data_IF_046969006465
#
_entry.id   IF_046969006465
#
_cell.length_a   1.000
_cell.length_b   1.000
_cell.length_c   1.000
_cell.angle_alpha   90.00
_cell.angle_beta   90.00
_cell.angle_gamma   90.00
#
_symmetry.space_group_name_H-M   'P 1'
#
loop_
_entity.id
_entity.type
_entity.pdbx_description
1 polymer ?
#
# COMPACT_ATOMS: atom_id res chain seq x y z
N UNK A 1 -25.40 9.53 25.22
CA UNK A 1 -25.58 9.56 26.81
C UNK A 1 -26.10 8.16 26.84
N UNK A 2 -24.88 8.01 27.91
CA UNK A 2 -25.75 6.23 28.71
C UNK A 2 -25.00 6.24 30.40
N UNK A 3 -25.42 6.43 31.55
CA UNK A 3 -25.53 6.26 32.70
C UNK A 3 -26.23 5.93 33.72
N UNK A 4 -25.37 5.54 35.02
CA UNK A 4 -26.05 4.92 36.53
C UNK A 4 -26.66 6.09 36.56
N UNK A 5 -27.09 7.45 36.43
CA UNK A 5 -27.97 8.33 37.40
C UNK A 5 -28.95 8.04 37.03
N UNK A 6 -30.22 8.72 37.77
CA UNK A 6 -31.53 8.98 37.62
C UNK A 6 -31.78 9.85 36.21
N UNK A 7 -32.72 9.50 35.58
CA UNK A 7 -33.55 9.73 34.25
C UNK A 7 -33.67 11.21 34.39
N UNK A 8 -34.09 12.30 35.70
CA UNK A 8 -34.01 13.58 35.52
C UNK A 8 -33.25 13.93 35.33
N UNK A 9 -31.75 13.95 36.44
CA UNK A 9 -30.10 14.32 36.32
C UNK A 9 -30.15 14.20 34.62
N UNK A 10 -30.10 13.07 34.24
CA UNK A 10 -29.42 12.47 32.93
C UNK A 10 -29.93 13.21 31.73
N UNK A 11 -31.39 13.51 31.82
CA UNK A 11 -31.91 14.33 30.79
C UNK A 11 -31.87 15.88 31.28
N UNK A 12 -32.13 16.44 32.51
CA UNK A 12 -31.54 17.80 32.61
C UNK A 12 -29.42 17.69 31.94
N UNK A 13 -29.29 17.10 31.69
CA UNK A 13 -27.62 17.07 31.64
C UNK A 13 -27.32 17.34 30.13
N UNK A 14 -28.29 16.29 29.73
CA UNK A 14 -28.38 15.99 28.11
C UNK A 14 -28.84 17.38 27.69
N UNK A 15 -30.01 18.13 28.12
CA UNK A 15 -30.25 19.26 27.73
C UNK A 15 -29.00 20.50 27.60
N UNK A 16 -28.37 20.72 28.68
CA UNK A 16 -27.97 21.51 28.59
C UNK A 16 -26.33 21.52 28.24
N UNK A 17 -25.95 19.85 28.01
CA UNK A 17 -25.42 19.80 26.78
C UNK A 17 -25.44 20.06 25.34
N UNK A 18 -26.81 20.16 24.95
CA UNK A 18 -27.17 20.04 23.39
C UNK A 18 -27.58 18.70 22.78
N UNK A 19 -27.44 17.65 24.00
CA UNK A 19 -27.87 16.07 23.29
C UNK A 19 -29.23 15.72 23.05
N UNK A 20 -30.37 16.96 23.72
CA UNK A 20 -31.51 16.50 23.76
C UNK A 20 -31.88 18.24 23.31
N UNK A 21 -32.54 18.62 21.90
CA UNK A 21 -32.82 19.70 21.60
C UNK A 21 -34.73 19.72 22.04
N UNK A 22 -35.20 20.51 22.29
CA UNK A 22 -36.60 20.76 23.09
C UNK A 22 -37.43 20.48 21.49
N UNK A 23 -36.84 20.48 20.58
CA UNK A 23 -38.09 20.65 19.11
C UNK A 23 -37.79 19.51 18.52
N UNK A 24 -37.20 18.31 18.89
CA UNK A 24 -36.55 16.56 18.28
C UNK A 24 -37.61 15.86 19.39
N UNK A 25 -37.89 14.46 18.68
CA UNK A 25 -38.66 13.51 19.66
C UNK A 25 -37.46 12.46 19.78
N UNK A 26 -36.65 12.80 20.69
CA UNK A 26 -35.49 11.65 20.81
C UNK A 26 -36.14 11.31 22.52
N UNK A 27 -35.62 9.46 22.18
CA UNK A 27 -36.27 8.90 23.20
C UNK A 27 -34.82 9.11 24.80
N UNK A 28 -35.85 8.87 25.63
CA UNK A 28 -35.08 9.06 26.66
C UNK A 28 -35.48 7.84 27.71
N UNK A 29 -34.66 6.69 28.32
CA UNK A 29 -35.60 5.29 28.90
C UNK A 29 -34.54 5.07 29.84
N UNK A 30 -35.07 4.32 31.01
CA UNK A 30 -34.58 3.49 32.01
C UNK A 30 -34.30 2.29 31.37
N UNK A 31 -33.24 1.67 31.89
CA UNK A 31 -32.23 0.43 32.07
C UNK A 31 -33.24 -0.68 31.96
N UNK A 32 -34.23 -0.51 32.80
CA UNK A 32 -35.41 -1.59 33.09
C UNK A 32 -36.57 -1.33 31.95
N UNK A 33 -37.12 0.07 31.60
CA UNK A 33 -37.30 0.12 30.84
C UNK A 33 -37.01 -0.36 28.77
N UNK A 34 -35.23 0.04 29.03
CA UNK A 34 -34.94 -0.70 27.80
C UNK A 34 -34.85 -2.00 27.65
N UNK A 35 -34.54 -3.16 28.68
CA UNK A 35 -34.53 -4.26 28.28
C UNK A 35 -35.96 -5.04 28.33
N UNK A 36 -36.80 -4.54 28.77
CA UNK A 36 -38.74 -4.61 28.97
C UNK A 36 -38.90 -4.34 27.24
N UNK A 37 -38.43 -3.03 26.96
CA UNK A 37 -38.61 -3.20 25.37
C UNK A 37 -38.11 -3.86 24.55
N UNK A 38 -36.68 -3.96 24.46
CA UNK A 38 -36.00 -5.06 23.43
C UNK A 38 -36.16 -6.50 22.95
N UNK A 39 -36.67 -6.81 24.37
CA UNK A 39 -36.53 -8.63 24.83
C UNK A 39 -38.11 -9.47 24.34
N UNK A 40 -37.81 -10.34 24.07
CA UNK A 40 -39.04 -11.12 23.51
C UNK A 40 -39.66 -11.23 25.19
N UNK A 41 -40.98 -11.64 25.12
CA UNK A 41 -41.74 -11.67 26.76
C UNK A 41 -41.54 -13.09 26.76
N UNK A 42 -41.66 -14.31 25.70
CA UNK A 42 -41.40 -15.72 26.15
C UNK A 42 -40.28 -16.04 26.18
N UNK A 43 -39.44 -15.27 25.34
CA UNK A 43 -38.19 -16.35 25.86
C UNK A 43 -37.08 -15.48 26.73
N UNK A 44 -36.91 -14.03 26.83
CA UNK A 44 -36.34 -13.15 27.60
C UNK A 44 -34.97 -13.01 26.40
N UNK A 45 -35.26 -13.00 25.36
CA UNK A 45 -33.95 -12.95 24.86
C UNK A 45 -34.19 -11.62 23.64
N UNK A 46 -32.91 -10.94 23.76
CA UNK A 46 -32.86 -9.63 22.65
C UNK A 46 -33.09 -9.65 21.56
N UNK A 47 -34.39 -9.43 21.07
CA UNK A 47 -34.93 -9.29 19.57
C UNK A 47 -34.34 -8.01 19.20
N UNK A 48 -33.60 -8.55 18.15
CA UNK A 48 -32.90 -7.10 17.08
C UNK A 48 -33.25 -6.23 16.37
N UNK A 49 -34.86 -6.58 15.96
CA UNK A 49 -35.65 -5.75 15.47
C UNK A 49 -36.13 -4.76 16.13
N UNK A 50 -37.32 -5.13 17.70
CA UNK A 50 -37.15 -4.13 18.18
C UNK A 50 -36.17 -3.18 18.72
N UNK A 51 -35.01 -3.33 18.92
CA UNK A 51 -33.57 -2.84 19.26
C UNK A 51 -33.42 -1.61 17.65
N UNK A 52 -33.69 -2.21 16.81
CA UNK A 52 -33.75 -1.30 15.56
C UNK A 52 -34.65 -0.25 15.57
N UNK A 53 -35.68 -0.04 15.93
CA UNK A 53 -36.83 0.48 15.83
C UNK A 53 -36.22 1.43 17.24
N UNK A 54 -35.39 1.90 18.39
CA UNK A 54 -35.26 2.03 19.44
C UNK A 54 -34.14 2.97 19.57
N UNK A 55 -33.37 2.67 19.04
CA UNK A 55 -32.22 2.93 18.97
C UNK A 55 -31.69 4.43 18.04
N UNK A 56 -31.96 4.34 17.21
CA UNK A 56 -32.22 5.55 16.03
C UNK A 56 -32.43 6.82 16.65
N UNK A 57 -33.30 6.65 17.81
CA UNK A 57 -34.22 7.63 18.69
C UNK A 57 -33.89 7.96 19.71
N UNK A 58 -33.15 6.71 20.12
CA UNK A 58 -32.52 6.64 21.86
C UNK A 58 -31.26 7.85 22.09
N UNK A 59 -31.30 8.66 22.98
CA UNK A 59 -30.09 9.45 23.17
C UNK A 59 -29.69 9.30 24.54
N UNK A 60 -30.66 9.29 25.94
CA UNK A 60 -30.20 9.25 26.71
C UNK A 60 -30.85 7.29 27.38
N UNK A 61 -29.57 7.02 27.85
CA UNK A 61 -30.07 5.51 28.53
C UNK A 61 -29.44 6.09 30.15
N UNK A 62 -30.47 6.01 31.08
CA UNK A 62 -30.23 6.62 32.53
C UNK A 62 -30.65 4.86 33.48
N UNK A 63 -29.74 5.31 34.60
CA UNK A 63 -29.67 4.53 35.50
C UNK A 63 -29.56 2.44 35.06
N UNK A 64 -28.29 2.51 34.03
CA UNK A 64 -28.14 1.34 32.91
C UNK A 64 -27.19 0.82 33.56
N UNK A 65 -27.52 -0.55 33.55
CA UNK A 65 -26.33 -1.69 33.94
C UNK A 65 -25.17 -1.86 33.08
N UNK A 66 -24.32 -2.68 33.61
CA UNK A 66 -22.94 -3.05 32.38
C UNK A 66 -23.06 -3.97 31.25
N UNK A 67 -24.69 -4.79 31.85
CA UNK A 67 -25.06 -5.39 30.30
C UNK A 67 -25.63 -4.63 29.60
N UNK A 68 -26.44 -3.83 30.16
CA UNK A 68 -27.74 -2.39 29.22
C UNK A 68 -26.42 -2.12 28.41
N UNK A 69 -25.17 -1.14 28.71
CA UNK A 69 -24.35 -0.54 27.58
C UNK A 69 -23.82 -1.65 26.79
N UNK A 70 -23.22 -3.02 27.20
CA UNK A 70 -23.17 -3.82 26.35
C UNK A 70 -23.77 -4.02 25.26
N UNK A 71 -25.52 -4.66 25.45
CA UNK A 71 -26.27 -5.31 24.95
C UNK A 71 -26.60 -4.00 23.61
N UNK A 72 -26.41 -2.97 24.14
CA UNK A 72 -26.55 -1.41 23.29
C UNK A 72 -25.99 -1.34 22.26
N UNK A 73 -24.81 -1.26 22.77
CA UNK A 73 -23.54 -0.97 21.90
C UNK A 73 -23.46 -2.60 20.66
N UNK A 74 -23.44 -3.47 21.18
CA UNK A 74 -23.55 -4.65 20.04
C UNK A 74 -24.86 -4.82 19.10
N UNK A 75 -25.90 -4.27 19.50
CA UNK A 75 -27.37 -4.22 18.69
C UNK A 75 -26.94 -2.88 17.80
N UNK A 76 -26.35 -1.92 18.00
CA UNK A 76 -26.58 -0.77 17.14
C UNK A 76 -25.25 -2.05 16.30
N UNK A 77 -24.08 -2.08 16.36
CA UNK A 77 -23.09 -3.18 15.96
C UNK A 77 -24.04 -3.96 14.71
N UNK A 78 -24.45 -4.89 15.01
CA UNK A 78 -24.98 -5.81 14.63
C UNK A 78 -26.84 -5.51 13.70
N UNK A 79 -27.10 -3.95 14.05
CA UNK A 79 -28.02 -3.21 13.14
C UNK A 79 -28.36 -3.30 11.56
N UNK A 80 -28.84 -3.51 10.73
CA UNK A 80 -28.97 -3.29 9.66
C UNK A 80 -29.81 -2.33 8.49
N UNK A 81 -30.29 -1.36 10.11
CA UNK A 81 -31.00 -0.21 9.13
C UNK A 81 -30.24 0.76 8.75
N UNK A 82 -28.80 1.17 8.60
CA UNK A 82 -27.95 1.68 7.67
C UNK A 82 -27.29 0.42 6.91
N UNK A 83 -27.02 1.03 5.10
CA UNK A 83 -26.76 0.16 4.50
C UNK A 83 -25.09 -0.21 4.77
N UNK A 84 -24.50 0.52 5.40
CA UNK A 84 -23.30 0.24 6.09
C UNK A 84 -23.55 0.48 7.18
N UNK A 85 -23.33 -0.99 8.34
CA UNK A 85 -23.08 -0.55 9.88
C UNK A 85 -22.77 0.41 9.99
N UNK A 86 -23.19 1.08 11.26
CA UNK A 86 -22.29 2.24 11.90
C UNK A 86 -21.37 2.03 12.90
N UNK A 87 -20.25 2.44 13.08
CA UNK A 87 -19.15 2.31 13.46
C UNK A 87 -19.63 3.22 14.94
N UNK A 88 -19.19 2.53 16.10
CA UNK A 88 -19.66 2.75 17.49
C UNK A 88 -18.52 2.87 18.36
N UNK A 89 -18.24 4.45 18.96
CA UNK A 89 -16.99 4.40 19.68
C UNK A 89 -17.77 4.70 21.02
N UNK A 90 -17.15 3.89 22.34
CA UNK A 90 -17.52 4.20 23.60
C UNK A 90 -16.80 4.62 24.55
N UNK A 91 -16.98 5.43 25.29
CA UNK A 91 -16.31 5.76 26.78
C UNK A 91 -16.95 5.32 28.06
N UNK A 92 -16.02 4.84 28.47
CA UNK A 92 -15.92 4.83 29.99
C UNK A 92 -14.68 4.79 31.08
N UNK A 93 -15.13 4.57 32.21
CA UNK A 93 -14.10 4.99 33.22
C UNK A 93 -13.94 4.04 34.28
N UNK A 94 -15.25 3.07 34.47
CA UNK A 94 -15.67 2.38 35.35
C UNK A 94 -14.75 0.73 34.79
N UNK A 95 -14.66 -0.18 35.86
CA UNK A 95 -15.20 -1.92 35.69
C UNK A 95 -15.98 -2.51 34.75
N UNK A 96 -16.82 -1.93 35.32
CA UNK A 96 -18.01 -2.20 34.58
C UNK A 96 -18.04 -2.02 32.96
N UNK A 97 -17.72 -0.97 32.88
CA UNK A 97 -17.15 -0.37 31.16
C UNK A 97 -16.63 -1.36 30.54
N UNK A 98 -15.93 -1.88 31.28
CA UNK A 98 -14.62 -2.97 29.96
C UNK A 98 -15.38 -3.62 29.32
N UNK A 99 -16.68 -4.77 29.42
CA UNK A 99 -17.60 -5.65 28.08
C UNK A 99 -17.78 -4.40 27.03
N UNK A 100 -18.14 -2.88 27.36
CA UNK A 100 -18.68 -2.39 26.21
C UNK A 100 -17.47 -1.70 25.92
N UNK A 101 -16.64 -0.92 25.99
CA UNK A 101 -15.13 -0.31 25.81
C UNK A 101 -14.59 -1.89 24.75
N UNK A 102 -14.59 -2.95 24.86
CA UNK A 102 -13.86 -4.14 24.46
C UNK A 102 -15.35 -4.28 23.05
N UNK A 103 -16.49 -4.34 23.31
CA UNK A 103 -17.13 -4.65 22.14
C UNK A 103 -17.16 -3.59 21.34
N UNK A 104 -17.21 -2.35 21.48
CA UNK A 104 -17.07 -1.27 20.27
C UNK A 104 -15.99 -1.19 19.50
N UNK A 105 -16.32 -0.80 18.15
CA UNK A 105 -15.45 -0.75 17.11
C UNK A 105 -13.79 0.42 17.77
N UNK A 106 -14.51 1.59 18.65
CA UNK A 106 -13.22 2.07 18.89
C UNK A 106 -13.66 2.05 20.50
N UNK A 107 -12.79 1.59 21.83
CA UNK A 107 -13.48 1.80 23.32
C UNK A 107 -12.14 3.15 23.68
N UNK A 108 -12.14 4.41 24.30
CA UNK A 108 -11.72 5.44 25.28
C UNK A 108 -11.91 5.49 26.17
N UNK A 109 -10.97 5.46 27.01
CA UNK A 109 -10.81 4.84 28.82
C UNK A 109 -10.38 6.31 28.90
N UNK A 110 -10.87 6.94 30.04
CA UNK A 110 -10.07 8.02 31.22
C UNK A 110 -8.82 7.95 31.34
N UNK A 111 -8.05 8.50 31.33
CA UNK A 111 -6.58 8.66 31.71
C UNK A 111 -6.81 8.66 33.84
N UNK A 112 -7.37 10.12 33.86
CA UNK A 112 -7.19 10.31 35.78
C UNK A 112 -8.15 9.73 35.94
N UNK A 113 -9.43 9.84 36.38
CA UNK A 113 -10.44 8.92 36.57
C UNK A 113 -10.66 7.67 36.12
N UNK A 114 -9.83 6.73 35.14
CA UNK A 114 -10.59 5.43 34.58
C UNK A 114 -9.55 5.00 35.43
N UNK A 115 -10.15 3.42 36.00
CA UNK A 115 -9.34 2.02 36.69
C UNK A 115 -8.60 1.36 35.07
N UNK A 116 -7.85 0.96 35.89
CA UNK A 116 -6.92 -0.04 35.12
C UNK A 116 -7.28 -0.91 33.84
N UNK A 117 -8.61 -0.94 34.71
CA UNK A 117 -9.34 -2.64 33.71
C UNK A 117 -9.97 -1.75 32.64
N UNK A 118 -10.17 -0.84 32.82
CA UNK A 118 -11.74 -0.24 31.79
C UNK A 118 -9.98 0.32 30.86
N UNK A 119 -8.52 0.72 31.74
CA UNK A 119 -7.74 1.68 30.13
C UNK A 119 -7.51 0.30 29.76
N UNK A 120 -7.18 -0.89 30.12
CA UNK A 120 -6.73 -2.00 29.60
C UNK A 120 -7.74 -2.65 28.58
N UNK A 121 -9.02 -2.28 28.27
CA UNK A 121 -10.21 -2.92 27.78
C UNK A 121 -10.26 -1.68 26.23
N UNK A 122 -9.59 -0.48 26.51
CA UNK A 122 -10.06 0.52 25.36
C UNK A 122 -9.03 0.46 24.97
N UNK A 123 -9.14 1.08 23.54
CA UNK A 123 -7.77 1.35 22.70
C UNK A 123 -7.21 2.75 22.15
N UNK A 124 -8.01 3.81 22.97
CA UNK A 124 -7.29 4.92 22.65
C UNK A 124 -7.80 5.35 24.42
N UNK A 125 -6.53 5.70 25.35
CA UNK A 125 -6.73 6.78 26.65
C UNK A 125 -6.56 7.96 26.75
N UNK A 126 -8.17 8.85 27.11
CA UNK A 126 -7.55 10.44 27.04
C UNK A 126 -6.92 10.53 28.56
N UNK A 127 -5.36 11.33 28.06
CA UNK A 127 -4.79 11.94 29.28
C UNK A 127 -5.86 13.16 30.24
N UNK A 128 -6.45 13.69 29.24
CA UNK A 128 -6.63 15.11 29.93
C UNK A 128 -8.04 14.86 30.21
N UNK A 129 -8.67 13.43 30.61
CA UNK A 129 -10.44 13.48 30.43
C UNK A 129 -11.58 14.12 30.05
N UNK A 130 -11.26 14.07 28.68
CA UNK A 130 -11.80 15.63 28.00
C UNK A 130 -12.84 15.10 26.72
N UNK A 131 -13.97 15.73 26.82
CA UNK A 131 -14.50 14.87 25.44
C UNK A 131 -13.94 15.70 24.27
N UNK A 132 -13.72 16.79 24.32
CA UNK A 132 -12.62 17.82 23.16
C UNK A 132 -11.93 16.68 22.51
N UNK A 133 -10.89 16.09 23.44
CA UNK A 133 -10.00 14.95 23.16
C UNK A 133 -10.42 14.14 22.29
N UNK A 134 -11.74 13.50 22.35
CA UNK A 134 -12.30 12.53 21.12
C UNK A 134 -12.55 12.81 19.94
N UNK A 135 -13.16 14.70 20.33
CA UNK A 135 -13.25 15.05 18.86
C UNK A 135 -11.89 15.66 17.80
N UNK A 136 -11.12 15.93 18.63
CA UNK A 136 -9.66 15.31 17.84
C UNK A 136 -8.86 14.31 17.25
N UNK A 137 -9.45 13.19 18.16
CA UNK A 137 -8.42 11.93 17.91
C UNK A 137 -9.81 11.86 16.83
N UNK A 138 -10.82 11.80 16.16
CA UNK A 138 -11.86 11.72 15.15
C UNK A 138 -11.57 12.27 14.23
N UNK A 139 -10.65 13.73 13.99
CA UNK A 139 -10.52 14.53 13.13
C UNK A 139 -9.09 14.07 12.58
N UNK A 140 -7.95 13.62 13.32
CA UNK A 140 -7.34 13.00 13.25
C UNK A 140 -7.28 11.62 12.80
N UNK A 141 -8.02 11.00 12.81
CA UNK A 141 -8.38 9.53 11.98
C UNK A 141 -8.95 9.71 10.56
N UNK A 142 -9.69 10.94 10.49
CA UNK A 142 -10.45 11.32 9.47
C UNK A 142 -9.25 11.94 8.52
N UNK A 143 -7.82 12.73 9.26
CA UNK A 143 -7.09 13.38 8.58
C UNK A 143 -6.18 12.16 7.70
N UNK A 144 -5.66 11.01 8.77
CA UNK A 144 -4.78 10.06 8.45
C UNK A 144 -5.37 9.08 7.22
N UNK A 145 -7.35 9.17 7.04
CA UNK A 145 -7.39 8.55 6.13
C UNK A 145 -7.57 9.12 4.62
N UNK A 146 -7.50 10.56 4.95
CA UNK A 146 -7.33 11.16 3.76
C UNK A 146 -5.69 11.43 3.05
N UNK A 147 -4.80 11.36 3.83
CA UNK A 147 -3.14 11.51 3.90
C UNK A 147 -3.30 10.55 2.96
N UNK A 148 -3.62 9.24 3.26
CA UNK A 148 -3.39 7.56 2.52
C UNK A 148 -4.42 8.15 1.06
N UNK A 149 -5.38 8.29 1.48
CA UNK A 149 -5.42 8.77 -0.26
C UNK A 149 -5.13 9.32 -1.29
N UNK A 150 -4.33 10.44 -0.24
CA UNK A 150 -3.38 11.64 -1.30
C UNK A 150 -2.36 10.92 -1.37
N UNK A 151 -1.40 10.12 -0.64
CA UNK A 151 -0.54 9.23 -1.27
C UNK A 151 -0.80 8.44 -2.29
N UNK A 152 -1.80 6.94 -2.14
CA UNK A 152 -2.33 6.69 -2.60
C UNK A 152 -2.68 6.93 -4.58
N UNK A 153 -3.42 8.44 -4.65
CA UNK A 153 -3.49 8.76 -6.10
C UNK A 153 -2.26 9.35 -6.29
N UNK A 154 -1.26 9.72 -5.56
CA UNK A 154 0.07 9.70 -6.62
C UNK A 154 0.72 8.56 -6.52
N UNK A 155 1.17 7.56 -5.82
CA UNK A 155 1.82 6.38 -6.13
C UNK A 155 1.29 5.90 -7.26
N UNK A 156 -0.06 5.76 -7.35
CA UNK A 156 -0.79 5.09 -8.32
C UNK A 156 -0.58 5.69 -9.82
N UNK A 157 -0.68 6.84 -10.15
CA UNK A 157 -0.01 7.83 -11.24
C UNK A 157 1.25 7.40 -11.86
N UNK A 158 1.85 7.80 -10.74
CA UNK A 158 3.57 7.02 -11.30
C UNK A 158 3.70 5.88 -11.65
N UNK A 159 3.25 4.84 -10.77
CA UNK A 159 3.65 3.29 -11.32
C UNK A 159 3.39 3.37 -12.85
N UNK A 160 1.77 3.75 -12.85
CA UNK A 160 1.13 3.77 -14.24
C UNK A 160 1.89 4.20 -15.25
N UNK A 161 2.46 5.54 -15.04
CA UNK A 161 2.89 5.67 -16.33
C UNK A 161 4.84 5.43 -16.50
N UNK A 162 4.91 5.09 -15.25
CA UNK A 162 6.62 3.91 -15.26
C UNK A 162 6.56 3.27 -16.30
N UNK A 163 5.42 2.24 -15.93
CA UNK A 163 5.23 0.73 -16.33
C UNK A 163 4.83 0.93 -17.95
N UNK A 164 4.22 1.50 -18.29
CA UNK A 164 3.38 2.13 -19.15
C UNK A 164 4.85 2.53 -20.56
N UNK A 165 5.59 3.28 -19.95
CA UNK A 165 6.71 3.95 -20.39
C UNK A 165 7.66 3.12 -21.00
N UNK A 166 8.12 2.07 -20.09
CA UNK A 166 9.12 0.87 -20.07
C UNK A 166 8.91 -0.36 -20.69
N UNK A 167 7.49 -0.64 -20.86
CA UNK A 167 6.63 -1.37 -21.68
C UNK A 167 7.01 -0.85 -22.98
N UNK A 168 6.11 0.31 -23.16
CA UNK A 168 6.71 1.03 -24.62
C UNK A 168 7.99 0.89 -25.13
N UNK A 169 8.60 1.46 -24.49
CA UNK A 169 10.22 1.59 -24.56
C UNK A 169 10.99 0.29 -25.15
N UNK A 170 10.69 -0.70 -24.49
CA UNK A 170 11.27 -2.00 -24.38
C UNK A 170 10.49 -2.80 -26.31
N UNK A 171 9.52 -2.54 -26.28
CA UNK A 171 8.45 -3.07 -27.33
C UNK A 171 9.09 -1.96 -28.83
N UNK A 172 8.86 -0.92 -29.04
CA UNK A 172 9.82 -0.19 -30.00
C UNK A 172 11.05 -0.25 -30.14
N UNK A 173 11.51 0.18 -29.05
CA UNK A 173 13.22 0.14 -28.75
C UNK A 173 14.18 -0.73 -28.64
N UNK A 174 13.39 -1.93 -28.01
CA UNK A 174 14.75 -2.64 -27.05
C UNK A 174 15.02 -2.74 -26.27
N UNK A 175 14.43 -1.32 -25.80
CA UNK A 175 15.51 -0.80 -24.39
C UNK A 175 14.49 0.22 -23.95
N UNK A 176 14.55 0.07 -22.42
CA UNK A 176 13.54 0.81 -21.54
C UNK A 176 14.25 2.39 -21.52
N UNK A 177 13.67 3.69 -21.67
CA UNK A 177 13.96 4.45 -21.80
C UNK A 177 14.76 5.26 -20.24
N UNK A 178 14.02 4.41 -19.38
CA UNK A 178 14.64 4.89 -17.99
C UNK A 178 14.97 3.85 -17.28
N UNK A 179 16.57 3.77 -17.19
CA UNK A 179 17.48 2.90 -16.47
C UNK A 179 16.81 1.96 -15.30
N UNK A 180 17.25 1.28 -14.91
CA UNK A 180 16.80 0.80 -13.24
C UNK A 180 17.48 1.61 -12.35
N UNK A 181 18.76 2.08 -12.93
CA UNK A 181 19.33 2.94 -11.25
C UNK A 181 18.11 4.31 -11.20
N UNK A 182 18.04 4.59 -12.51
CA UNK A 182 17.17 6.09 -11.97
C UNK A 182 15.22 5.53 -12.09
N UNK A 183 14.57 4.07 -12.04
CA UNK A 183 13.38 3.61 -11.47
C UNK A 183 13.64 3.35 -9.83
N UNK A 184 15.51 2.96 -9.72
CA UNK A 184 15.08 3.20 -8.46
C UNK A 184 15.55 4.29 -7.26
N UNK A 185 15.59 5.34 -7.95
CA UNK A 185 15.96 6.78 -7.42
C UNK A 185 14.46 7.19 -7.28
N UNK A 186 13.54 6.71 -8.71
CA UNK A 186 12.32 7.24 -8.68
C UNK A 186 11.67 6.98 -7.30
N UNK A 187 11.61 5.38 -7.53
CA UNK A 187 10.82 4.34 -6.18
C UNK A 187 11.17 5.22 -5.19
N UNK A 188 12.26 5.18 -4.65
CA UNK A 188 12.81 5.78 -3.37
C UNK A 188 12.36 7.20 -2.96
N UNK A 189 12.25 8.22 -3.67
CA UNK A 189 11.82 9.72 -3.59
C UNK A 189 10.36 9.18 -3.22
N UNK A 190 9.77 8.76 -4.41
CA UNK A 190 8.15 8.99 -4.71
C UNK A 190 7.50 8.10 -3.17
N UNK A 191 7.86 6.86 -3.19
CA UNK A 191 7.20 5.78 -2.06
C UNK A 191 7.60 6.29 -0.77
N UNK A 192 8.90 6.56 -0.28
CA UNK A 192 9.38 7.14 0.87
C UNK A 192 9.02 8.22 1.08
N UNK A 193 9.75 9.54 0.07
CA UNK A 193 10.09 10.47 0.35
C UNK A 193 8.29 11.42 0.78
N UNK A 194 7.90 11.17 -0.77
CA UNK A 194 6.41 11.65 -0.93
C UNK A 194 5.45 10.98 -0.24
N UNK A 195 5.50 9.66 0.45
CA UNK A 195 4.29 9.19 1.64
C UNK A 195 4.84 10.38 2.84
N UNK A 196 6.05 9.93 3.20
CA UNK A 196 6.21 10.86 4.53
C UNK A 196 5.88 12.58 3.88
N UNK A 197 5.95 13.23 3.05
CA UNK A 197 5.83 14.66 2.54
C UNK A 197 4.17 14.75 2.98
N UNK A 198 3.44 13.78 2.06
CA UNK A 198 1.96 14.05 2.46
C UNK A 198 0.98 12.77 3.39
N UNK A 199 1.77 12.10 3.88
CA UNK A 199 1.42 11.94 5.41
C UNK A 199 1.31 12.60 6.39
N UNK A 200 2.74 13.60 6.56
CA UNK A 200 2.46 14.45 7.30
C UNK A 200 1.53 16.19 7.30
N UNK A 201 0.44 15.90 6.59
CA UNK A 201 -0.19 17.49 6.51
C UNK A 201 -1.21 17.41 7.85
N UNK A 202 -0.79 18.61 8.60
CA UNK A 202 -1.98 18.72 9.19
C UNK A 202 -3.68 18.59 9.43
N UNK A 203 -4.16 18.44 10.27
CA UNK A 203 -5.76 18.17 10.06
C UNK A 203 -6.57 19.19 9.85
N UNK A 204 -7.21 19.37 8.88
CA UNK A 204 -8.06 20.94 9.09
C UNK A 204 -9.82 21.41 9.30
N UNK A 205 -10.33 21.83 9.85
CA UNK A 205 -11.89 21.44 10.55
C UNK A 205 -12.87 21.65 9.33
N UNK A 206 -12.69 21.76 8.12
CA UNK A 206 -13.37 21.36 6.89
C UNK A 206 -13.26 19.68 7.18
N UNK A 207 -12.37 18.62 7.61
CA UNK A 207 -12.49 17.40 7.87
C UNK A 207 -14.02 17.21 8.85
N UNK A 208 -14.40 18.03 9.70
CA UNK A 208 -15.92 17.49 10.72
C UNK A 208 -16.91 18.03 10.04
N UNK A 209 -16.92 19.21 9.04
CA UNK A 209 -18.32 19.79 8.52
C UNK A 209 -18.94 18.68 7.29
N UNK A 210 -17.92 17.46 7.02
CA UNK A 210 -18.31 16.28 6.10
C UNK A 210 -18.94 14.86 6.47
N UNK A 211 -20.00 14.40 5.99
CA UNK A 211 -20.63 13.28 6.64
C UNK A 211 -18.91 11.89 6.56
N UNK A 212 -19.36 11.22 7.28
CA UNK A 212 -18.04 10.50 7.71
C UNK A 212 -18.27 9.03 6.81
N UNK A 213 -16.92 8.76 6.23
CA UNK A 213 -16.73 7.58 5.18
C UNK A 213 -17.55 6.64 5.25
N UNK A 214 -17.98 5.52 4.51
CA UNK A 214 -18.49 4.51 4.69
C UNK A 214 -18.19 3.50 4.61
N UNK A 215 -17.88 1.97 5.71
CA UNK A 215 -17.21 0.93 5.53
C UNK A 215 -16.72 0.71 4.63
N UNK A 216 -17.72 0.17 3.37
CA UNK A 216 -17.75 -0.03 2.51
C UNK A 216 -17.36 0.56 0.87
N UNK A 217 -17.03 1.79 1.40
CA UNK A 217 -16.58 2.78 0.00
C UNK A 217 -15.57 2.24 -0.42
N UNK A 218 -15.27 1.92 -1.68
CA UNK A 218 -14.13 1.93 -2.42
C UNK A 218 -12.76 3.26 -1.51
N UNK A 219 -11.46 2.51 -1.57
CA UNK A 219 -10.31 3.40 -1.05
C UNK A 219 -10.18 4.28 -2.47
N UNK A 220 -10.21 3.82 -3.62
CA UNK A 220 -10.37 4.62 -4.83
C UNK A 220 -11.49 5.09 -5.33
N UNK A 221 -11.78 6.87 -4.42
CA UNK A 221 -12.88 7.47 -5.68
C UNK A 221 -12.81 7.54 -6.75
N UNK A 222 -14.15 7.78 -7.33
CA UNK A 222 -14.62 7.99 -8.81
C UNK A 222 -13.60 9.38 -8.87
N UNK A 223 -13.57 10.72 -7.92
CA UNK A 223 -12.59 11.54 -8.72
C UNK A 223 -10.87 11.44 -8.20
N UNK A 224 -10.65 10.18 -7.41
CA UNK A 224 -9.17 10.05 -7.76
C UNK A 224 -8.63 9.08 -9.06
N UNK A 225 -9.82 8.47 -9.17
CA UNK A 225 -9.69 7.47 -10.74
C UNK A 225 -9.38 8.53 -11.91
N UNK A 226 -10.48 9.26 -11.93
CA UNK A 226 -10.29 10.51 -12.75
C UNK A 226 -9.43 11.11 -12.76
N UNK A 227 -8.58 11.51 -11.53
CA UNK A 227 -7.37 12.17 -11.19
C UNK A 227 -6.23 11.34 -12.20
N UNK A 228 -5.72 10.36 -11.54
CA UNK A 228 -4.62 9.26 -11.93
C UNK A 228 -4.79 8.79 -13.40
N UNK A 229 -6.33 9.02 -13.92
CA UNK A 229 -6.19 8.24 -15.50
C UNK A 229 -5.69 9.28 -16.25
N UNK A 230 -6.07 10.59 -16.07
CA UNK A 230 -5.85 11.81 -16.90
C UNK A 230 -4.73 12.79 -16.73
N UNK A 231 -4.17 12.60 -15.76
CA UNK A 231 -2.53 12.82 -15.11
C UNK A 231 -1.72 11.72 -15.80
N UNK A 232 -2.15 9.76 -15.23
CA UNK A 232 -0.97 9.42 -16.37
C UNK A 232 -1.14 9.47 -17.79
N UNK A 233 -2.22 9.52 -18.25
CA UNK A 233 -2.43 9.83 -19.61
C UNK A 233 -1.52 10.85 -20.43
N UNK A 234 -1.74 12.26 -19.79
CA UNK A 234 -0.83 13.56 -19.91
C UNK A 234 0.87 12.79 -20.26
N UNK A 235 0.96 12.76 -18.91
CA UNK A 235 2.68 12.22 -18.63
C UNK A 235 2.87 11.49 -19.60
N UNK A 236 2.02 10.31 -20.14
CA UNK A 236 2.17 9.42 -20.76
C UNK A 236 2.47 10.11 -22.86
N UNK A 237 1.56 10.64 -22.67
CA UNK A 237 1.65 11.49 -24.05
C UNK A 237 3.06 12.31 -24.45
N UNK A 238 3.50 12.79 -22.99
CA UNK A 238 4.29 13.88 -22.72
C UNK A 238 5.74 12.98 -23.27
N UNK A 239 5.62 12.02 -22.38
CA UNK A 239 6.81 11.47 -23.14
C UNK A 239 7.07 10.32 -23.80
N UNK A 240 6.32 9.69 -24.72
CA UNK A 240 6.30 9.17 -26.13
C UNK A 240 6.87 10.35 -26.59
N UNK A 241 5.63 11.43 -27.02
CA UNK A 241 6.56 12.66 -27.58
C UNK A 241 8.06 13.11 -27.23
N UNK A 242 8.57 13.22 -26.04
CA UNK A 242 9.73 13.10 -25.96
C UNK A 242 10.35 11.99 -26.31
N UNK A 243 10.08 10.20 -26.56
CA UNK A 243 10.70 9.32 -26.82
C UNK A 243 11.14 9.61 -28.44
N UNK A 244 9.82 9.54 -28.99
CA UNK A 244 10.32 9.63 -30.83
C UNK A 244 10.70 10.85 -31.16
N UNK A 245 9.91 12.25 -30.77
CA UNK A 245 10.31 13.88 -31.62
C UNK A 245 11.23 14.18 -30.30
N UNK A 246 11.83 13.56 -29.69
CA UNK A 246 12.77 14.38 -28.54
C UNK A 246 14.03 14.65 -29.32
N UNK A 247 14.94 13.60 -30.59
CA UNK A 247 15.89 14.05 -31.07
C UNK A 247 15.72 14.92 -31.95
N UNK A 248 15.11 15.51 -32.52
CA UNK A 248 14.44 16.73 -33.99
C UNK A 248 14.10 17.92 -33.35
N UNK A 249 13.23 17.62 -31.83
CA UNK A 249 12.92 18.54 -31.07
C UNK A 249 14.19 19.63 -30.32
N UNK A 250 15.27 18.72 -29.66
CA UNK A 250 16.39 19.43 -28.99
C UNK A 250 17.40 19.44 -30.47
N UNK A 251 17.52 18.91 -31.35
CA UNK A 251 18.69 18.55 -32.22
C UNK A 251 19.84 18.24 -31.77
N UNK A 252 19.09 16.94 -31.18
CA UNK A 252 20.57 16.02 -30.30
C UNK A 252 20.14 14.42 -31.30
N UNK A 253 21.19 13.53 -30.78
CA UNK A 253 21.18 12.33 -31.56
C UNK A 253 20.21 11.54 -30.57
N UNK A 254 19.85 10.74 -31.01
CA UNK A 254 18.77 9.69 -30.31
C UNK A 254 19.54 9.19 -29.38
N UNK A 255 19.18 8.47 -28.46
CA UNK A 255 19.99 7.84 -27.39
C UNK A 255 19.64 6.08 -27.12
N UNK A 256 18.12 5.66 -27.80
CA UNK A 256 18.42 4.30 -28.25
C UNK A 256 19.27 4.28 -29.23
N UNK A 257 20.21 5.00 -30.05
CA UNK A 257 21.12 4.26 -31.35
C UNK A 257 22.38 4.23 -29.81
N UNK A 258 22.57 5.02 -29.30
CA UNK A 258 24.07 4.47 -28.23
C UNK A 258 23.47 3.21 -27.06
N UNK A 259 23.25 1.90 -27.46
CA UNK A 259 23.33 1.14 -26.29
C UNK A 259 24.10 1.42 -25.13
N UNK A 260 23.62 1.48 -23.94
CA UNK A 260 24.44 1.08 -22.73
C UNK A 260 25.17 2.38 -22.46
N UNK A 261 25.42 3.69 -23.93
CA UNK A 261 26.15 5.20 -22.71
C UNK A 261 25.16 6.16 -22.08
N UNK A 262 25.58 7.18 -21.31
CA UNK A 262 24.93 8.22 -20.76
C UNK A 262 24.32 8.59 -22.39
N UNK A 263 22.78 9.80 -22.45
CA UNK A 263 22.72 10.17 -23.65
C UNK A 263 22.08 11.88 -23.08
N UNK A 264 21.83 12.46 -23.45
CA UNK A 264 21.48 14.09 -23.34
C UNK A 264 20.28 13.77 -23.88
N UNK A 265 19.30 12.78 -24.44
CA UNK A 265 18.23 12.39 -24.91
C UNK A 265 17.48 11.95 -23.42
N UNK A 266 18.12 10.53 -23.18
CA UNK A 266 17.39 10.03 -22.51
C UNK A 266 17.32 10.31 -20.67
N UNK A 267 18.34 11.46 -20.95
CA UNK A 267 18.25 12.62 -19.53
C UNK A 267 17.34 13.45 -19.44
N UNK A 268 17.15 14.24 -21.04
CA UNK A 268 15.56 15.10 -20.41
C UNK A 268 14.18 13.94 -20.40
N UNK A 269 14.40 13.41 -20.38
CA UNK A 269 13.21 12.13 -20.29
C UNK A 269 13.15 11.67 -19.13
N UNK A 270 14.18 11.15 -18.46
CA UNK A 270 14.01 11.09 -17.14
C UNK A 270 13.83 12.38 -16.19
N UNK A 271 14.78 13.48 -16.43
CA UNK A 271 14.47 14.33 -16.01
C UNK A 271 13.29 15.11 -16.38
N UNK A 272 12.72 14.85 -17.28
CA UNK A 272 11.04 15.81 -17.68
C UNK A 272 9.84 14.75 -16.49
N UNK A 273 10.29 13.43 -17.02
CA UNK A 273 9.12 12.61 -15.75
C UNK A 273 9.50 13.33 -14.66
N UNK A 274 10.60 13.20 -13.68
CA UNK A 274 10.88 13.45 -12.30
C UNK A 274 10.22 14.99 -11.98
N UNK A 275 10.75 15.99 -12.87
CA UNK A 275 9.46 16.81 -12.59
C UNK A 275 7.89 17.07 -12.67
N UNK A 276 7.81 16.12 -13.79
CA UNK A 276 6.30 16.25 -13.93
C UNK A 276 5.60 15.58 -12.57
N UNK A 277 6.36 14.35 -12.00
CA UNK A 277 6.11 13.85 -10.66
C UNK A 277 6.28 14.91 -9.75
N UNK A 278 7.06 15.48 -9.33
CA UNK A 278 7.06 16.59 -8.55
C UNK A 278 5.80 17.68 -8.36
N UNK A 279 5.46 17.80 -9.46
CA UNK A 279 4.47 18.59 -9.52
C UNK A 279 3.18 18.27 -9.53
N UNK A 280 3.11 16.81 -10.32
CA UNK A 280 2.27 16.29 -9.65
C UNK A 280 1.36 15.93 -8.25
N UNK A 281 3.04 15.83 -7.55
CA UNK A 281 2.88 15.61 -6.22
C UNK A 281 1.83 16.45 -5.17
N UNK A 282 1.90 17.56 -5.91
CA UNK A 282 1.41 19.21 -5.30
C UNK A 282 0.04 19.12 -5.73
N UNK A 283 0.26 18.55 -7.21
CA UNK A 283 -2.07 18.15 -7.48
C UNK A 283 -2.35 17.41 -6.69
N UNK A 284 -1.80 16.15 -6.04
CA UNK A 284 -2.00 15.24 -5.80
C UNK A 284 -2.54 15.71 -3.71
N UNK A 285 -2.07 16.30 -3.36
CA UNK A 285 -2.63 16.88 -2.09
C UNK A 285 -3.88 17.02 -1.97
N UNK A 286 -4.37 17.64 -3.01
CA UNK A 286 -6.35 17.86 -3.44
C UNK A 286 -6.72 16.78 -3.78
N UNK A 287 -7.21 15.66 -2.93
CA UNK A 287 -8.14 14.65 -3.85
C UNK A 287 -9.34 14.62 -3.73
N UNK A 288 -10.29 15.82 -3.23
CA UNK A 288 -12.27 16.00 -2.92
C UNK A 288 -12.09 16.98 -3.89
N UNK A 289 -11.56 17.81 -5.03
CA UNK A 289 -11.92 18.53 -6.03
C UNK A 289 -11.47 19.78 -5.82
N UNK A 290 -10.84 20.59 -4.97
CA UNK A 290 -10.23 21.82 -4.49
C UNK A 290 -9.63 21.77 -5.57
N UNK A 291 -10.00 23.09 -6.12
CA UNK A 291 -9.26 24.15 -7.63
C UNK A 291 -7.55 24.21 -6.76
N UNK A 292 -7.55 25.19 -5.60
CA UNK A 292 -6.53 25.69 -4.97
C UNK A 292 -5.57 24.62 -4.39
N UNK A 293 -4.70 24.09 -5.04
CA UNK A 293 -3.50 22.98 -4.92
C UNK A 293 -2.41 23.84 -4.36
N UNK A 294 -2.17 24.67 -4.11
CA UNK A 294 -1.47 25.81 -3.22
C UNK A 294 -1.94 26.16 -1.74
N UNK A 295 -3.03 26.71 -1.69
CA UNK A 295 -3.48 26.51 -0.23
C UNK A 295 -3.14 25.87 0.64
N UNK A 296 -2.60 26.02 2.30
CA UNK A 296 -1.57 25.40 3.08
C UNK A 296 -0.19 24.64 2.47
N UNK A 297 0.28 24.91 1.07
CA UNK A 297 1.57 24.05 1.42
C UNK A 297 2.82 24.21 2.25
N UNK A 298 2.91 26.15 2.64
CA UNK A 298 3.93 26.38 3.24
C UNK A 298 3.57 26.14 5.00
N UNK A 299 2.16 25.06 5.29
CA UNK A 299 1.96 25.01 6.52
C UNK A 299 2.26 23.84 7.01
N UNK A 300 2.87 23.00 6.00
CA UNK A 300 3.98 21.88 6.31
C UNK A 300 5.59 21.86 5.70
N UNK A 301 6.25 22.25 6.79
CA UNK A 301 7.17 22.42 5.84
C UNK A 301 8.08 21.38 5.94
N UNK A 302 7.80 19.54 6.22
CA UNK A 302 8.42 19.07 5.77
C UNK A 302 8.06 18.75 4.69
N UNK A 303 6.82 19.09 3.94
CA UNK A 303 6.12 18.70 2.12
C UNK A 303 7.27 19.65 1.48
N UNK A 304 7.58 20.82 1.79
CA UNK A 304 8.32 22.07 1.41
C UNK A 304 10.05 21.63 1.18
N UNK A 305 10.38 21.14 2.84
CA UNK A 305 11.86 20.30 2.54
C UNK A 305 11.94 19.31 1.75
N UNK A 306 11.38 17.92 1.80
CA UNK A 306 11.46 17.15 0.93
C UNK A 306 11.29 17.66 -0.30
N UNK A 307 10.21 18.56 -1.16
CA UNK A 307 10.18 18.54 -2.36
C UNK A 307 11.16 19.61 -2.71
N UNK A 308 12.04 20.23 -2.06
CA UNK A 308 13.18 21.10 -2.69
C UNK A 308 14.45 20.68 -2.35
N UNK A 309 14.33 19.69 -1.40
CA UNK A 309 15.86 19.09 -1.37
C UNK A 309 15.73 17.93 -2.61
N UNK A 310 14.28 17.02 -2.87
CA UNK A 310 14.28 16.32 -4.31
C UNK A 310 15.01 16.88 -5.61
N UNK A 311 14.62 18.37 -5.69
CA UNK A 311 14.79 19.38 -6.77
C UNK A 311 16.50 19.14 -6.76
N UNK A 312 16.84 19.61 -5.70
CA UNK A 312 18.23 19.82 -5.54
C UNK A 312 19.18 18.55 -5.77
N UNK A 313 18.53 17.40 -5.19
CA UNK A 313 19.29 15.84 -5.57
C UNK A 313 19.40 16.03 -6.70
N UNK A 314 18.26 16.27 -7.59
CA UNK A 314 18.03 15.78 -9.02
C UNK A 314 18.62 16.37 -9.77
N UNK A 315 19.27 17.92 -9.50
CA UNK A 315 20.34 18.72 -10.46
C UNK A 315 21.55 18.31 -10.41
N UNK A 316 21.98 17.51 -8.63
CA UNK A 316 23.06 16.76 -8.21
C UNK A 316 23.22 15.78 -9.66
N UNK A 317 22.23 15.05 -9.50
CA UNK A 317 22.11 13.48 -10.13
C UNK A 317 22.41 14.07 -11.53
N UNK A 318 22.07 14.68 -11.99
CA UNK A 318 21.61 15.17 -13.64
C UNK A 318 22.95 15.41 -13.58
N UNK A 319 23.90 16.62 -13.07
CA UNK A 319 25.40 17.35 -13.61
C UNK A 319 26.66 16.14 -12.98
N UNK A 320 26.14 15.42 -11.69
CA UNK A 320 27.13 14.69 -11.52
C UNK A 320 27.47 13.51 -11.69
N UNK A 321 26.56 12.51 -11.70
CA UNK A 321 26.26 11.10 -12.05
C UNK A 321 27.06 10.44 -12.98
N UNK A 322 27.20 11.08 -14.00
CA UNK A 322 27.46 10.47 -15.40
C UNK A 322 27.34 9.13 -15.65
N UNK A 323 28.11 8.16 -15.91
CA UNK A 323 27.88 6.91 -16.16
C UNK A 323 26.77 6.08 -15.20
N UNK A 324 27.08 6.51 -14.05
CA UNK A 324 26.15 5.54 -12.69
C UNK A 324 24.69 5.71 -12.36
N UNK A 325 24.44 6.67 -12.90
CA UNK A 325 22.78 7.09 -13.18
C UNK A 325 22.16 6.99 -15.24
N UNK A 326 23.24 6.53 -15.72
CA UNK A 326 23.40 6.78 -17.31
C UNK A 326 22.84 8.40 -17.97
N UNK A 327 23.64 9.10 -17.27
CA UNK A 327 22.84 10.97 -17.10
C UNK A 327 24.07 11.24 -17.34
N UNK A 328 23.67 12.60 -18.49
CA UNK A 328 24.58 13.41 -19.42
C UNK A 328 24.25 14.79 -18.78
N UNK A 329 25.19 15.46 -18.28
CA UNK A 329 24.82 17.05 -18.25
C UNK A 329 24.22 17.80 -18.80
N UNK A 330 22.88 18.41 -18.87
CA UNK A 330 21.70 18.98 -19.80
C UNK A 330 21.86 20.70 -19.42
N UNK A 331 22.11 21.38 -20.84
CA UNK A 331 22.42 22.67 -20.79
C UNK A 331 21.15 23.22 -20.16
N UNK A 332 21.44 24.68 -20.15
CA UNK A 332 20.33 25.70 -19.50
C UNK A 332 18.92 25.37 -19.77
N UNK A 333 18.71 25.52 -21.65
CA UNK A 333 17.64 25.47 -22.24
C UNK A 333 16.95 24.29 -22.33
N UNK A 334 17.75 22.88 -21.88
CA UNK A 334 16.99 21.76 -21.80
C UNK A 334 16.23 21.68 -20.46
N UNK A 335 17.16 22.07 -19.42
CA UNK A 335 16.78 22.26 -17.85
C UNK A 335 15.00 23.07 -18.02
N UNK A 336 15.36 24.22 -18.94
CA UNK A 336 14.21 25.09 -18.98
C UNK A 336 12.93 24.14 -19.70
N UNK A 337 13.14 23.21 -20.30
CA UNK A 337 12.22 22.50 -20.98
C UNK A 337 11.61 21.81 -19.86
N UNK A 338 12.71 20.77 -19.82
CA UNK A 338 11.96 19.64 -18.83
C UNK A 338 11.18 20.86 -17.48
N UNK A 339 11.33 21.90 -17.04
CA UNK A 339 10.82 22.29 -15.87
C UNK A 339 9.34 22.90 -16.26
N UNK A 340 9.14 23.72 -17.53
CA UNK A 340 8.21 24.04 -18.30
C UNK A 340 7.58 22.66 -18.65
N UNK A 341 7.65 21.49 -19.13
CA UNK A 341 7.10 20.49 -18.98
C UNK A 341 6.23 19.72 -17.83
N UNK A 342 7.30 20.06 -16.88
CA UNK A 342 6.46 19.31 -15.49
C UNK A 342 5.95 20.22 -15.12
N UNK A 343 6.22 21.81 -15.33
CA UNK A 343 4.99 22.94 -14.66
C UNK A 343 3.59 22.76 -15.47
N UNK A 344 3.47 22.58 -16.42
CA UNK A 344 2.19 22.29 -17.29
C UNK A 344 1.46 20.93 -16.40
N UNK A 345 1.89 20.68 -15.84
CA UNK A 345 1.35 19.44 -15.25
C UNK A 345 0.25 19.80 -14.17
N UNK A 346 0.72 20.96 -13.25
CA UNK A 346 -0.21 21.85 -12.66
C UNK A 346 -1.21 22.65 -13.17
N UNK A 347 -1.14 22.96 -14.81
CA UNK A 347 -1.75 23.78 -15.49
C UNK A 347 -2.86 22.66 -15.98
N UNK A 348 -2.59 21.09 -16.32
CA UNK A 348 -3.39 20.04 -16.79
C UNK A 348 -4.18 19.91 -15.55
N UNK A 349 -3.35 19.68 -14.00
CA UNK A 349 -4.73 20.00 -12.96
C UNK A 349 -5.65 20.68 -12.73
N UNK A 350 -5.79 21.65 -12.90
CA UNK A 350 -6.77 22.49 -13.09
C UNK A 350 -8.00 22.52 -14.26
N UNK A 351 -7.77 21.96 -15.27
CA UNK A 351 -8.08 21.21 -16.28
C UNK A 351 -9.03 19.89 -15.94
N UNK A 352 -7.94 19.20 -15.30
CA UNK A 352 -8.63 17.87 -15.15
C UNK A 352 -10.15 18.40 -14.12
N UNK A 353 -9.66 18.89 -13.05
CA UNK A 353 -10.71 19.72 -11.99
C UNK A 353 -11.89 20.11 -12.22
N UNK A 354 -12.13 20.33 -13.88
CA UNK A 354 -13.15 21.09 -14.22
C UNK A 354 -13.97 19.82 -15.35
N UNK A 355 -13.25 18.56 -15.24
CA UNK A 355 -13.80 17.58 -16.07
C UNK A 355 -15.16 16.81 -15.36
N UNK A 356 -15.91 17.23 -15.58
CA UNK A 356 -17.28 16.31 -14.56
C UNK A 356 -17.14 15.18 -14.25
N UNK A 357 -17.26 14.66 -13.27
CA UNK A 357 -17.46 13.04 -12.62
C UNK A 357 -17.96 11.81 -13.32
N UNK A 358 -19.10 12.15 -13.97
CA UNK A 358 -19.92 11.70 -14.81
C UNK A 358 -19.50 10.82 -16.15
N UNK A 359 -18.33 11.24 -16.66
CA UNK A 359 -17.78 10.75 -17.58
C UNK A 359 -17.26 9.46 -17.68
N UNK A 360 -16.78 9.03 -16.13
CA UNK A 360 -16.11 7.77 -15.42
C UNK A 360 -16.85 6.64 -15.02
N UNK A 361 -17.03 5.42 -15.31
CA UNK A 361 -17.69 4.68 -15.23
C UNK A 361 -17.96 4.13 -13.72
N UNK A 362 -19.35 3.91 -12.94
CA UNK A 362 -19.32 3.42 -12.02
C UNK A 362 -18.50 2.36 -11.28
N UNK A 363 -18.10 1.25 -12.48
CA UNK A 363 -17.28 -0.24 -12.94
C UNK A 363 -16.39 0.37 -12.61
N UNK A 364 -15.16 1.47 -13.15
CA UNK A 364 -13.92 1.18 -12.86
C UNK A 364 -13.33 1.29 -11.59
N UNK A 365 -14.26 1.94 -10.60
CA UNK A 365 -14.22 1.77 -9.19
C UNK A 365 -14.56 0.43 -8.78
N UNK A 366 -14.94 -0.73 -9.43
CA UNK A 366 -15.66 -1.74 -8.89
C UNK A 366 -14.63 -2.82 -8.81
N UNK A 367 -13.48 -2.10 -9.81
CA UNK A 367 -11.91 -2.82 -9.46
C UNK A 367 -11.62 -3.09 -8.09
N UNK A 368 -11.93 -3.55 -7.09
CA UNK A 368 -11.83 -3.41 -6.00
C UNK A 368 -12.88 -3.62 -5.22
N UNK A 369 -14.02 -3.94 -5.20
CA UNK A 369 -15.26 -4.52 -4.03
C UNK A 369 -15.17 -6.05 -4.63
N UNK A 370 -13.99 -6.63 -5.00
CA UNK A 370 -13.78 -7.67 -4.10
C UNK A 370 -14.23 -7.19 -2.46
N UNK A 371 -15.25 -7.24 -1.86
CA UNK A 371 -15.51 -8.34 -0.76
C UNK A 371 -14.87 -9.71 -0.68
N UNK A 372 -13.93 -9.50 0.17
CA UNK A 372 -13.37 -11.32 -0.01
C UNK A 372 -14.09 -12.11 0.34
N UNK A 373 -14.79 -12.73 -0.36
CA UNK A 373 -15.86 -13.27 -0.23
C UNK A 373 -15.53 -14.16 1.11
N UNK A 374 -16.35 -14.41 1.91
CA UNK A 374 -15.81 -14.99 3.64
C UNK A 374 -16.27 -16.38 2.69
N UNK A 375 -16.00 -16.99 1.50
CA UNK A 375 -16.14 -18.25 1.23
C UNK A 375 -14.82 -18.49 2.27
N UNK A 376 -14.96 -19.36 3.30
CA UNK A 376 -13.98 -20.33 3.90
C UNK A 376 -13.29 -20.64 3.14
N UNK A 377 -13.60 -21.04 1.61
CA UNK A 377 -12.89 -22.02 0.53
C UNK A 377 -11.38 -21.12 -0.09
N UNK A 378 -11.33 -20.02 0.17
CA UNK A 378 -10.23 -19.64 -0.84
C UNK A 378 -9.36 -19.09 0.63
N UNK A 379 -9.42 -18.84 1.89
CA UNK A 379 -8.90 -18.65 2.84
C UNK A 379 -8.18 -20.03 2.84
N UNK A 380 -9.19 -21.54 2.80
CA UNK A 380 -8.78 -22.44 3.18
C UNK A 380 -7.60 -23.13 2.30
N UNK A 381 -7.60 -22.64 0.63
CA UNK A 381 -6.73 -23.28 -0.28
C UNK A 381 -5.58 -22.03 -0.21
N UNK A 382 -5.76 -20.87 0.25
CA UNK A 382 -4.28 -20.11 0.47
C UNK A 382 -3.64 -21.11 1.86
N UNK A 383 -4.24 -21.33 2.73
CA UNK A 383 -3.53 -22.31 3.98
C UNK A 383 -3.14 -23.36 3.42
N UNK A 384 -3.73 -23.84 2.65
CA UNK A 384 -3.39 -24.96 2.05
C UNK A 384 -2.15 -25.12 1.13
N UNK A 385 -2.56 -23.58 0.23
CA UNK A 385 -0.69 -23.59 -0.75
C UNK A 385 0.37 -23.23 0.27
N UNK A 386 -0.06 -22.34 1.10
CA UNK A 386 1.16 -21.84 2.62
C UNK A 386 1.76 -23.19 3.22
N UNK A 387 1.08 -24.14 3.49
CA UNK A 387 1.38 -25.27 4.08
C UNK A 387 1.78 -26.46 3.27
N UNK A 388 1.53 -26.65 1.97
CA UNK A 388 2.37 -27.29 0.96
C UNK A 388 3.76 -26.69 0.94
N UNK A 389 3.44 -25.18 0.74
CA UNK A 389 5.02 -24.83 0.75
C UNK A 389 6.10 -25.36 1.80
N UNK A 390 5.11 -24.69 3.38
CA UNK A 390 5.99 -24.95 4.72
C UNK A 390 6.26 -26.92 4.15
N UNK A 391 5.85 -27.68 3.83
CA UNK A 391 6.50 -28.74 3.81
C UNK A 391 7.17 -29.36 2.89
N UNK A 392 6.91 -28.33 1.58
CA UNK A 392 8.27 -28.63 0.74
C UNK A 392 9.24 -27.88 1.05
N UNK A 393 9.49 -27.31 1.80
CA UNK A 393 10.70 -26.57 2.43
C UNK A 393 11.26 -27.06 3.50
N UNK A 394 10.30 -27.71 4.49
CA UNK A 394 10.68 -28.90 5.22
C UNK A 394 11.56 -29.94 4.38
N UNK A 395 10.84 -30.57 3.65
CA UNK A 395 11.53 -31.89 2.81
C UNK A 395 12.74 -31.64 2.16
N UNK A 396 12.94 -30.01 1.45
CA UNK A 396 13.95 -30.06 1.20
C UNK A 396 15.02 -29.93 2.13
N UNK A 397 14.72 -29.04 3.05
CA UNK A 397 16.00 -29.04 4.25
C UNK A 397 15.72 -30.23 4.68
N UNK A 398 14.91 -31.40 5.25
CA UNK A 398 15.60 -32.71 5.20
C UNK A 398 16.32 -33.46 4.19
N UNK A 399 16.40 -32.78 3.08
CA UNK A 399 17.30 -33.82 2.07
C UNK A 399 18.64 -33.15 1.88
N UNK A 400 18.54 -31.50 2.24
CA UNK A 400 19.73 -31.27 2.31
C UNK A 400 20.50 -31.38 3.84
N UNK A 401 20.00 -31.38 4.72
CA UNK A 401 20.81 -32.40 5.73
C UNK A 401 20.92 -34.11 5.53
N UNK A 402 20.14 -34.31 4.97
CA UNK A 402 20.55 -35.49 4.57
C UNK A 402 21.83 -35.90 3.80
N UNK A 403 21.92 -34.94 2.62
CA UNK A 403 23.27 -35.14 1.95
C UNK A 403 24.35 -34.69 2.83
N UNK A 404 24.31 -33.41 3.77
CA UNK A 404 25.16 -32.67 4.63
C UNK A 404 25.97 -33.85 5.61
N UNK A 405 24.55 -35.36 5.85
CA UNK A 405 25.15 -36.27 6.94
C UNK A 405 25.75 -37.28 5.76
N UNK A 406 25.49 -37.20 5.18
CA UNK A 406 26.24 -38.24 4.06
C UNK A 406 27.65 -37.86 3.25
N UNK A 407 27.59 -36.86 3.55
CA UNK A 407 28.94 -35.43 3.38
C UNK A 407 29.84 -36.41 4.58
N UNK A 408 29.36 -35.69 5.64
CA UNK A 408 29.66 -35.80 6.99
C UNK A 408 30.35 -37.41 6.83
N UNK A 409 29.60 -38.40 6.97
CA UNK A 409 29.80 -39.61 6.72
C UNK A 409 30.91 -40.16 6.09
N UNK A 410 31.03 -39.69 4.67
CA UNK A 410 31.97 -40.32 4.00
C UNK A 410 33.59 -39.10 4.61
N UNK A 411 33.54 -37.73 4.97
CA UNK A 411 34.82 -37.43 6.06
C UNK A 411 35.03 -38.25 7.01
N UNK A 412 34.17 -38.85 7.65
CA UNK A 412 34.85 -39.41 9.00
C UNK A 412 35.08 -40.95 9.03
N UNK A 413 34.76 -41.18 7.59
CA UNK A 413 35.19 -43.19 6.99
C UNK A 413 36.78 -42.94 7.42
N UNK A 414 37.25 -44.29 8.33
CA UNK A 414 38.75 -44.63 8.28
C UNK A 414 39.54 -44.50 7.21
N UNK A 415 38.47 -45.41 6.05
CA UNK A 415 38.98 -45.32 4.67
C UNK A 415 40.07 -43.93 4.25
N UNK A 416 39.07 -42.93 4.14
CA UNK A 416 38.90 -41.44 3.67
C UNK A 416 40.33 -40.83 4.31
N UNK A 417 39.97 -40.97 5.92
CA UNK A 417 41.26 -40.50 6.84
C UNK A 417 42.81 -41.36 6.52
N UNK A 418 42.19 -42.47 6.46
CA UNK A 418 43.92 -42.90 6.02
C UNK A 418 44.32 -42.27 4.32
N UNK A 419 43.45 -42.33 3.63
CA UNK A 419 44.31 -42.11 2.52
C UNK A 419 44.97 -40.76 2.60
N UNK A 420 44.37 -39.92 3.50
CA UNK A 420 44.81 -38.63 3.41
C UNK A 420 46.11 -38.74 4.08
N UNK A 421 46.20 -39.57 5.21
CA UNK A 421 47.19 -39.58 6.03
C UNK A 421 49.18 -40.39 5.52
N UNK A 422 48.68 -40.65 4.45
CA UNK A 422 49.96 -41.50 3.94
C UNK A 422 50.66 -40.33 3.93
N UNK A 423 52.20 -40.61 3.58
CA UNK A 423 53.44 -39.82 3.38
C UNK A 423 53.31 -39.73 2.02
N UNK A 424 53.50 -38.89 1.56
CA UNK A 424 54.39 -38.38 -0.67
C UNK A 424 55.64 -39.36 -0.66
N UNK A 425 55.68 -40.31 -1.01
CA UNK A 425 57.00 -40.91 -1.33
C UNK A 425 57.66 -39.99 -2.38
N UNK A 426 58.55 -38.98 -2.04
CA UNK A 426 59.60 -38.61 -3.00
C UNK A 426 60.41 -39.76 -3.70
N UNK A 427 60.19 -40.32 -5.03
CA UNK A 427 61.10 -40.80 -5.51
C UNK A 427 61.89 -39.97 -6.02
N UNK A 428 63.30 -39.17 -5.96
CA UNK A 428 64.12 -38.97 -7.19
C UNK A 428 64.25 -40.02 -8.42
N UNK A 429 64.37 -38.92 -9.60
CA UNK A 429 64.46 -39.57 -10.66
C UNK A 429 66.13 -38.74 -10.44
N UNK A 430 67.33 -39.44 -11.32
CA UNK A 430 68.34 -38.53 -11.23
C UNK A 430 68.48 -38.28 -12.66
N UNK A 431 69.19 -37.22 -12.99
CA UNK A 431 69.43 -36.44 -14.64
C UNK A 431 70.68 -37.01 -15.38
N UNK A 432 69.78 -37.40 -16.42
CA UNK A 432 71.02 -37.42 -17.07
C UNK A 432 70.65 -37.14 -18.83
N UNK A 433 71.37 -35.73 -19.78
CA UNK A 433 71.53 -36.29 -20.80
C UNK A 433 70.60 -36.17 -22.14
N UNK A 434 69.53 -35.36 -23.22
CA UNK A 434 70.09 -35.40 -24.53
C UNK A 434 69.56 -36.07 -25.63
N UNK A 435 69.11 -35.21 -26.47
CA UNK A 435 68.82 -35.22 -27.71
C UNK A 435 67.24 -35.56 -28.60
N UNK A 436 67.08 -34.66 -29.37
CA UNK A 436 66.73 -34.57 -30.98
C UNK A 436 65.87 -35.77 -31.20
N UNK A 437 64.47 -35.50 -31.48
CA UNK A 437 64.25 -34.58 -32.61
C UNK A 437 63.27 -34.94 -33.02
N UNK A 438 62.47 -33.88 -33.72
CA UNK A 438 61.10 -33.76 -34.46
C UNK A 438 60.50 -35.11 -35.12
N UNK A 439 59.36 -34.89 -35.46
CA UNK A 439 58.64 -35.59 -36.52
C UNK A 439 56.97 -35.99 -36.04
N UNK A 440 56.21 -34.61 -36.46
CA UNK A 440 55.42 -34.71 -37.69
C UNK A 440 53.65 -35.52 -37.45
N UNK A 441 52.90 -35.77 -37.12
CA UNK A 441 51.85 -35.23 -38.25
C UNK A 441 51.79 -36.35 -39.24
N UNK A 442 50.10 -37.01 -39.19
CA UNK A 442 48.93 -37.38 -40.12
C UNK A 442 49.13 -39.16 -40.34
N UNK A 443 47.25 -38.96 -40.17
CA UNK A 443 46.70 -39.91 -40.73
C UNK A 443 46.74 -41.28 -41.38
N UNK A 444 45.79 -41.90 -40.65
CA UNK A 444 45.30 -43.62 -41.39
C UNK A 444 44.17 -43.17 -41.43
N UNK A 445 43.14 -43.06 -42.65
CA UNK A 445 41.74 -43.20 -42.54
C UNK A 445 41.31 -45.06 -43.15
N UNK A 446 40.12 -45.66 -42.91
CA UNK A 446 39.55 -45.62 -43.78
C UNK A 446 38.31 -47.15 -43.50
N UNK A 447 37.04 -47.22 -43.72
CA UNK A 447 36.27 -47.86 -44.16
C UNK A 447 35.80 -48.88 -43.29
N UNK A 448 34.09 -49.72 -43.07
CA UNK A 448 33.30 -49.08 -44.57
C UNK A 448 31.82 -50.41 -43.61
N UNK A 449 30.73 -49.95 -43.26
CA UNK A 449 29.80 -50.79 -43.42
C UNK A 449 28.33 -50.47 -43.00
N UNK A 450 27.40 -50.23 -44.32
CA UNK A 450 25.98 -50.58 -44.01
C UNK A 450 25.58 -51.48 -43.76
N UNK A 451 24.51 -51.75 -42.64
CA UNK A 451 22.92 -52.32 -42.86
C UNK A 451 21.67 -51.95 -42.25
N UNK A 452 20.34 -51.99 -42.64
CA UNK A 452 18.96 -51.50 -42.18
C UNK A 452 18.52 -52.83 -41.20
N UNK A 453 16.85 -52.06 -40.79
CA UNK A 453 16.03 -52.46 -40.55
C UNK A 453 16.32 -53.20 -38.82
N UNK A 454 14.67 -52.79 -38.30
CA UNK A 454 13.72 -52.04 -38.01
C UNK A 454 12.80 -52.90 -36.99
N UNK A 455 11.53 -51.81 -36.56
CA UNK A 455 10.49 -52.48 -35.90
C UNK A 455 10.16 -52.43 -34.01
N UNK A 456 10.01 -51.32 -33.54
CA UNK A 456 8.15 -50.98 -32.91
C UNK A 456 7.82 -52.34 -32.02
N UNK A 457 6.99 -51.36 -31.21
CA UNK A 457 5.82 -51.38 -30.63
C UNK A 457 5.95 -50.53 -29.44
N UNK A 458 5.06 -49.71 -29.12
CA UNK A 458 3.20 -49.22 -29.11
C UNK A 458 2.94 -50.66 -27.82
N UNK A 459 2.18 -49.83 -26.66
CA UNK A 459 0.84 -48.72 -27.08
C UNK A 459 0.53 -48.59 -25.88
N UNK A 460 -0.64 -47.46 -25.69
CA UNK A 460 -1.01 -46.86 -24.48
C UNK A 460 -2.86 -47.01 -24.87
N UNK A 461 -3.30 -46.79 -23.51
CA UNK A 461 -4.96 -46.77 -23.16
C UNK A 461 -5.67 -47.76 -23.28
N UNK A 462 -6.88 -48.41 -22.26
CA UNK A 462 -8.23 -48.38 -22.72
C UNK A 462 -8.93 -48.89 -20.96
N UNK A 463 -9.09 -47.92 -20.22
CA UNK A 463 -10.81 -47.56 -19.76
C UNK A 463 -11.01 -46.30 -19.03
#
# INVERSE_FOLDING_TARGET
MVTGDNVATARSIAIKCGILNNNEEFLVLEGKQFNKKIRDKDTGKVNQAKLDEIWPKLRVLARSSPEDKYILVKGIIDSKLSKNREIVAVTGDGTNDAPALKMADVGFAMGIAGTDVAKEASDIILTDDNFSSIVKAVKWGRNVYDSISKFLQFQLTVNLVAIFIAVIGALVHSESPLSATQLLWVNLIMDSFASLALATEPPTDDLLTRKPYGRTKPLISRTMAKNILLHSLYQIIVLLVLMEAGPELFDISSGFKQHGKPSVHLTIMFNTFVFMQLFNEINARKVHGQRNVFSGIFDNYIFVVIWIGTVVVQIILVELSGYAFRCEGLNAQQWMWCLFLGFTELLIGQVVATIPKAIFSKDLCRIGRGSIPQTSNARLLWIRSVTRLRHQIRVVNAFRSSVDNQSQRALTSPVVFNSLLAPVRTVMVPANNSRLDSVSEDDESGKTGNMETAKTEKMETAM
#
